data_IF_972151097651
#
_entry.id   IF_972151097651
#
_cell.length_a   1.000
_cell.length_b   1.000
_cell.length_c   1.000
_cell.angle_alpha   90.00
_cell.angle_beta   90.00
_cell.angle_gamma   90.00
#
_symmetry.space_group_name_H-M   'P 1'
#
loop_
_entity.id
_entity.type
_entity.pdbx_description
1 polymer ?
#
# COMPACT_ATOMS: atom_id res chain seq x y z
N UNK A 1 20.81 -0.45 17.69
CA UNK A 1 20.94 -0.87 16.25
C UNK A 1 20.01 -0.29 15.34
N UNK A 2 20.56 0.62 14.21
CA UNK A 2 19.79 1.14 12.83
C UNK A 2 18.95 0.02 12.37
N UNK A 3 17.34 -0.13 12.30
CA UNK A 3 16.86 -1.17 11.37
C UNK A 3 16.65 0.06 9.91
N UNK A 4 17.63 -0.87 8.98
CA UNK A 4 17.50 -0.53 7.34
C UNK A 4 16.91 -0.97 6.47
N UNK A 5 15.53 -1.62 7.00
CA UNK A 5 14.58 -2.20 5.98
C UNK A 5 13.51 -0.40 5.35
N UNK A 6 13.57 -0.11 4.47
CA UNK A 6 12.97 0.62 4.08
C UNK A 6 11.60 -0.47 3.42
N UNK A 7 10.85 0.79 3.29
CA UNK A 7 9.13 0.14 3.13
C UNK A 7 9.21 0.11 1.79
N UNK A 8 8.78 -1.01 1.25
CA UNK A 8 8.32 -1.03 -0.28
C UNK A 8 7.71 0.36 -1.03
N UNK A 9 7.97 0.24 -2.19
CA UNK A 9 7.08 1.34 -3.60
C UNK A 9 6.43 -0.06 -4.62
N UNK A 10 5.38 0.66 -5.10
CA UNK A 10 4.83 0.00 -6.14
C UNK A 10 4.32 1.48 -7.40
N UNK A 11 4.95 0.99 -8.63
CA UNK A 11 4.69 2.14 -9.43
C UNK A 11 3.33 1.18 -10.37
N UNK A 12 2.33 1.48 -10.65
CA UNK A 12 1.15 0.95 -11.42
C UNK A 12 0.06 1.36 -11.80
N UNK A 13 -0.69 1.67 -12.65
CA UNK A 13 -2.12 2.44 -13.21
C UNK A 13 -2.93 1.26 -12.27
N UNK A 14 -3.80 2.02 -11.32
CA UNK A 14 -4.91 1.38 -10.77
C UNK A 14 -5.80 2.02 -11.22
N UNK A 15 -5.94 2.88 -11.61
CA UNK A 15 -7.70 3.10 -12.70
C UNK A 15 -7.60 2.97 -13.72
N UNK A 16 -6.08 2.37 -14.70
CA UNK A 16 -6.52 2.10 -15.95
C UNK A 16 -6.40 3.25 -16.91
N UNK A 17 -6.40 4.63 -16.60
CA UNK A 17 -5.74 5.60 -17.38
C UNK A 17 -4.49 6.26 -18.41
N UNK A 18 -3.82 4.87 -17.60
CA UNK A 18 -2.64 5.06 -18.70
C UNK A 18 -1.14 5.56 -18.11
N UNK A 19 -1.53 5.81 -16.63
CA UNK A 19 -0.31 6.72 -16.48
C UNK A 19 0.15 6.01 -14.83
N UNK A 20 0.89 5.87 -14.41
CA UNK A 20 1.73 4.86 -13.57
C UNK A 20 1.57 5.60 -12.06
N UNK A 21 0.77 5.45 -11.30
CA UNK A 21 0.65 5.79 -9.88
C UNK A 21 1.49 5.13 -9.14
N UNK A 22 1.28 5.73 -7.64
CA UNK A 22 2.52 5.40 -6.58
C UNK A 22 1.78 4.85 -5.21
N UNK A 23 1.88 3.49 -5.35
CA UNK A 23 1.68 3.32 -3.90
C UNK A 23 2.98 3.16 -2.62
N UNK A 24 2.89 4.03 -1.37
CA UNK A 24 3.84 3.82 -0.68
C UNK A 24 3.96 3.18 0.18
N UNK A 25 4.38 1.94 0.45
CA UNK A 25 4.42 1.54 1.60
C UNK A 25 5.42 2.03 3.22
N UNK A 26 4.18 2.28 4.60
CA UNK A 26 5.18 3.16 5.44
C UNK A 26 5.12 1.96 6.63
N UNK A 27 5.57 2.61 7.53
CA UNK A 27 5.82 1.86 9.08
C UNK A 27 5.56 2.82 10.01
N UNK A 28 4.83 1.73 11.06
CA UNK A 28 4.33 2.61 11.93
C UNK A 28 4.82 2.16 13.57
N UNK A 29 4.92 2.36 14.68
CA UNK A 29 5.49 2.06 15.92
C UNK A 29 5.08 0.31 16.24
N UNK A 30 6.07 -0.42 16.14
CA UNK A 30 5.40 -2.06 16.07
C UNK A 30 4.91 -2.26 17.59
N UNK A 31 4.63 -1.54 18.54
CA UNK A 31 3.70 -1.40 19.82
C UNK A 31 2.74 -0.61 19.45
N UNK A 32 1.47 -0.92 18.75
CA UNK A 32 0.64 -0.44 18.60
C UNK A 32 -0.59 0.85 19.84
N UNK A 33 0.26 0.25 21.12
CA UNK A 33 -0.75 1.21 22.28
C UNK A 33 0.18 2.20 22.51
N UNK A 34 1.04 2.66 22.18
CA UNK A 34 1.73 3.94 22.89
C UNK A 34 1.31 4.66 21.99
N UNK A 35 1.42 6.22 21.97
CA UNK A 35 0.86 7.30 21.57
C UNK A 35 2.05 7.78 20.61
N UNK A 36 1.42 7.80 19.49
CA UNK A 36 2.54 8.11 18.54
C UNK A 36 3.42 9.36 18.62
N UNK A 37 2.70 10.48 19.54
CA UNK A 37 3.50 11.44 19.96
C UNK A 37 4.67 11.20 20.59
N UNK A 38 4.97 10.41 21.28
CA UNK A 38 6.00 9.59 22.32
C UNK A 38 6.77 9.24 21.06
N UNK A 39 6.45 8.74 19.88
CA UNK A 39 8.08 8.39 19.15
C UNK A 39 8.84 9.12 18.63
N UNK A 40 9.97 8.96 18.54
CA UNK A 40 11.67 9.33 18.41
C UNK A 40 11.55 10.90 17.24
N UNK A 41 10.49 10.11 16.63
CA UNK A 41 10.24 10.99 15.51
C UNK A 41 8.58 11.38 14.85
N UNK A 42 7.85 12.03 15.73
CA UNK A 42 6.56 12.22 15.90
C UNK A 42 5.80 12.62 14.71
N UNK A 43 4.76 11.87 14.36
CA UNK A 43 4.30 12.41 12.76
C UNK A 43 3.73 14.09 12.81
N UNK A 44 3.87 14.50 11.70
CA UNK A 44 2.98 16.09 11.99
C UNK A 44 1.81 16.19 12.50
N UNK A 45 1.39 16.92 13.00
CA UNK A 45 0.35 17.29 13.69
C UNK A 45 -1.05 16.90 12.54
N UNK A 46 -2.10 16.04 12.53
CA UNK A 46 -3.15 15.83 11.21
C UNK A 46 -2.56 15.12 10.47
N UNK A 47 -1.80 14.22 10.50
CA UNK A 47 -1.36 13.38 9.50
C UNK A 47 -1.16 12.19 10.24
N UNK A 48 -2.31 11.29 9.24
CA UNK A 48 -2.50 10.06 9.68
C UNK A 48 -1.57 9.16 9.24
N UNK A 49 -1.06 7.93 9.99
CA UNK A 49 -0.59 6.52 9.63
C UNK A 49 -0.63 6.13 9.02
N UNK A 50 0.02 4.88 8.19
CA UNK A 50 -0.24 3.97 7.37
C UNK A 50 0.18 4.06 5.68
N UNK A 51 0.19 3.41 5.07
CA UNK A 51 0.36 3.04 3.95
C UNK A 51 -0.48 4.18 2.96
N UNK A 52 -0.05 4.68 1.59
CA UNK A 52 -0.28 5.42 0.73
C UNK A 52 -0.58 5.59 -0.49
N UNK A 53 -1.57 5.83 -1.05
CA UNK A 53 -1.62 5.68 -2.88
C UNK A 53 -2.02 7.14 -3.55
N UNK A 54 -0.86 7.85 -4.47
CA UNK A 54 -1.02 8.51 -4.97
C UNK A 54 -1.44 8.88 -6.49
N UNK A 55 -2.91 9.13 -6.57
CA UNK A 55 -3.02 9.20 -8.38
C UNK A 55 -1.86 10.36 -8.97
N UNK A 56 -1.41 9.97 -10.04
CA UNK A 56 -0.96 10.77 -11.29
C UNK A 56 -1.82 11.20 -11.97
N UNK A 57 -1.37 12.51 -11.59
CA UNK A 57 -2.36 13.43 -13.18
C UNK A 57 -1.33 14.40 -14.18
N UNK A 58 -0.76 13.35 -14.92
CA UNK A 58 -0.22 13.88 -15.83
C UNK A 58 -1.09 14.58 -17.21
N UNK A 59 -0.67 15.67 -17.00
CA UNK A 59 -0.95 16.65 -17.75
C UNK A 59 -1.10 16.15 -18.95
N UNK A 60 -1.04 16.62 -20.49
CA UNK A 60 -0.69 16.44 -22.16
C UNK A 60 -0.07 17.55 -21.91
N UNK A 61 0.51 18.78 -21.07
CA UNK A 61 1.75 19.88 -21.49
C UNK A 61 3.03 18.97 -20.85
N UNK A 62 3.02 17.70 -20.12
CA UNK A 62 4.20 17.07 -19.26
C UNK A 62 4.19 17.97 -17.57
N UNK A 63 3.26 18.44 -17.22
CA UNK A 63 3.06 18.66 -16.00
C UNK A 63 2.91 17.24 -14.91
N UNK A 64 4.00 17.09 -14.23
CA UNK A 64 4.00 15.60 -13.21
C UNK A 64 2.82 16.43 -12.03
N UNK A 65 1.69 16.16 -11.46
CA UNK A 65 1.05 16.34 -10.17
C UNK A 65 0.54 14.82 -9.55
N UNK A 66 0.59 14.80 -8.06
CA UNK A 66 0.10 14.00 -7.65
C UNK A 66 -0.77 13.94 -6.62
N UNK A 67 -2.01 13.22 -6.59
CA UNK A 67 -2.83 13.64 -5.53
C UNK A 67 -3.31 12.33 -4.70
N UNK A 68 -3.20 12.95 -3.21
CA UNK A 68 -3.15 11.66 -2.46
C UNK A 68 -4.75 11.12 -2.28
N UNK A 69 -4.96 9.67 -2.73
CA UNK A 69 -6.48 9.28 -3.05
C UNK A 69 -6.59 8.12 -1.73
N UNK A 70 -5.67 7.66 -1.07
CA UNK A 70 -5.62 6.36 -0.01
C UNK A 70 -6.97 6.55 0.61
N UNK A 71 -7.71 7.41 1.38
CA UNK A 71 -8.78 7.47 1.69
C UNK A 71 -10.20 7.03 0.85
N UNK A 72 -9.96 7.98 -0.80
CA UNK A 72 -10.77 7.36 -1.33
C UNK A 72 -11.05 6.05 -2.14
N UNK A 73 -9.83 5.72 -2.27
CA UNK A 73 -9.44 4.16 -2.72
C UNK A 73 -9.70 3.20 -2.16
N UNK A 74 -9.70 3.49 -0.57
CA UNK A 74 -10.53 2.17 0.56
C UNK A 74 -8.88 1.26 1.20
N UNK A 75 -7.97 2.01 0.32
CA UNK A 75 -6.28 1.48 1.04
C UNK A 75 -5.69 2.03 2.41
N UNK A 76 -4.63 1.91 2.46
CA UNK A 76 -3.87 2.71 3.76
C UNK A 76 -3.45 1.99 5.29
N UNK A 77 -3.99 0.41 5.21
CA UNK A 77 -3.26 -0.23 6.09
C UNK A 77 -2.28 0.58 6.43
N UNK A 78 -2.39 0.16 8.20
CA UNK A 78 -1.86 0.42 9.31
C UNK A 78 -1.38 -0.54 10.15
N UNK A 79 0.54 -0.61 9.63
CA UNK A 79 1.42 -1.58 10.16
C UNK A 79 2.60 -1.23 10.42
N UNK A 80 3.42 -2.45 9.89
CA UNK A 80 5.30 -1.90 9.90
C UNK A 80 5.04 -2.62 8.72
N UNK A 81 5.02 -2.09 7.92
CA UNK A 81 5.31 -2.45 6.24
C UNK A 81 6.86 -3.36 5.94
N UNK A 82 6.83 -4.13 4.95
CA UNK A 82 7.85 -4.32 4.70
C UNK A 82 8.14 -3.89 3.22
N UNK A 83 7.26 -4.83 2.30
CA UNK A 83 6.86 -4.73 0.64
C UNK A 83 5.71 -4.78 -0.21
N UNK A 84 5.68 -4.51 -1.12
CA UNK A 84 4.42 -4.59 -1.81
C UNK A 84 4.50 -5.27 -3.07
N UNK A 85 3.34 -6.04 -3.35
CA UNK A 85 3.78 -6.75 -4.92
C UNK A 85 2.38 -6.51 -5.74
N UNK A 86 2.75 -5.86 -7.09
CA UNK A 86 1.53 -5.94 -7.93
C UNK A 86 1.37 -6.63 -8.96
N UNK A 87 -0.30 -7.18 -9.16
CA UNK A 87 -0.06 -8.33 -9.72
C UNK A 87 -1.86 -8.56 -9.98
N UNK A 88 -2.99 -9.20 -11.34
CA UNK A 88 -3.97 -9.32 -11.52
C UNK A 88 -3.98 -10.37 -11.26
N UNK A 89 -4.61 -10.85 -9.80
CA UNK A 89 -4.82 -12.19 -9.36
C UNK A 89 -5.90 -13.32 -9.57
N UNK A 90 -6.69 -12.79 -10.34
CA UNK A 90 -8.02 -12.82 -10.47
C UNK A 90 -8.52 -12.76 -11.69
N UNK A 91 -7.71 -12.40 -12.51
CA UNK A 91 -7.42 -12.08 -14.22
C UNK A 91 -8.98 -11.33 -14.71
N UNK A 92 -9.22 -10.43 -13.80
CA UNK A 92 -10.52 -9.50 -13.94
C UNK A 92 -9.54 -8.16 -14.87
N UNK A 93 -8.68 -7.69 -15.24
CA UNK A 93 -7.87 -7.08 -16.14
C UNK A 93 -7.78 -5.87 -15.14
N UNK A 94 -7.94 -5.99 -13.79
CA UNK A 94 -7.17 -4.71 -13.19
C UNK A 94 -6.29 -5.22 -12.22
N UNK A 95 -5.32 -3.90 -11.84
CA UNK A 95 -4.13 -4.57 -10.96
C UNK A 95 -4.46 -4.49 -9.59
N UNK A 96 -4.21 -5.79 -8.57
CA UNK A 96 -4.12 -5.76 -7.14
C UNK A 96 -3.30 -5.25 -6.50
N UNK A 97 -3.18 -5.00 -4.80
CA UNK A 97 -2.35 -5.10 -4.01
C UNK A 97 -2.01 -6.26 -3.31
N UNK A 98 -0.37 -6.40 -3.23
CA UNK A 98 -0.64 -7.27 -1.83
C UNK A 98 0.94 -6.85 -1.01
N UNK A 99 0.57 -6.61 0.41
CA UNK A 99 1.35 -5.53 0.85
C UNK A 99 1.69 -6.93 1.89
N UNK A 100 2.90 -7.15 2.44
CA UNK A 100 3.96 -8.04 3.33
C UNK A 100 3.87 -7.15 4.43
N UNK A 101 3.61 -7.48 5.97
CA UNK A 101 4.17 -6.52 7.09
C UNK A 101 5.19 -7.31 7.50
N UNK A 102 5.36 -7.05 8.59
CA UNK A 102 5.61 -7.40 10.32
C UNK A 102 4.30 -7.35 11.19
N UNK A 103 3.55 -8.72 10.98
CA UNK A 103 2.31 -8.65 11.37
C UNK A 103 1.31 -9.30 10.61
N UNK A 104 -0.10 -9.27 9.88
CA UNK A 104 -0.48 -9.56 9.47
C UNK A 104 -0.76 -8.67 8.05
N UNK A 105 -0.47 -9.31 6.82
CA UNK A 105 -0.27 -9.13 5.29
C UNK A 105 -1.75 -8.44 4.86
N UNK A 106 -2.03 -7.74 3.84
CA UNK A 106 -2.86 -7.31 3.41
C UNK A 106 -3.03 -7.70 1.32
N UNK A 107 -4.03 -8.20 0.86
CA UNK A 107 -4.20 -8.62 -0.19
C UNK A 107 -5.54 -7.46 -0.45
N UNK A 108 -5.03 -6.42 -0.98
CA UNK A 108 -6.44 -5.27 -1.91
C UNK A 108 -6.82 -5.89 -2.68
N UNK A 109 -7.57 -6.22 -3.05
CA UNK A 109 -8.61 -6.73 -4.41
C UNK A 109 -9.07 -5.29 -4.92
N UNK A 110 -8.40 -4.49 -6.08
CA UNK A 110 -9.01 -3.45 -7.31
C UNK A 110 -10.31 -3.92 -7.79
N UNK A 111 -11.27 -3.18 -7.28
CA UNK A 111 -12.66 -3.24 -7.79
C UNK A 111 -13.48 -2.49 -9.28
N UNK A 112 -12.08 -2.21 -10.00
CA UNK A 112 -12.19 -1.40 -10.92
C UNK A 112 -12.76 -0.38 -11.08
N UNK A 113 -13.02 0.32 -10.05
CA UNK A 113 -13.84 1.76 -9.87
C UNK A 113 -12.98 2.48 -9.41
N UNK A 114 -11.51 2.26 -9.01
CA UNK A 114 -10.75 3.51 -8.45
C UNK A 114 -10.68 2.85 -6.82
N UNK A 115 -11.79 1.99 -6.51
CA UNK A 115 -11.50 1.70 -5.16
C UNK A 115 -10.70 -0.04 -4.73
N UNK A 116 -10.77 -0.08 -3.62
CA UNK A 116 -10.02 -1.55 -3.23
C UNK A 116 -11.05 -2.20 -2.64
N UNK A 117 -10.63 -3.59 -2.13
CA UNK A 117 -11.14 -4.61 -1.16
C UNK A 117 -10.20 -5.40 -0.41
N UNK A 118 -10.42 -4.73 0.70
CA UNK A 118 -9.47 -6.03 1.47
C UNK A 118 -9.66 -7.01 1.56
N UNK A 119 -9.46 -8.23 1.16
CA UNK A 119 -9.85 -9.85 0.42
C UNK A 119 -9.16 -10.53 1.42
N UNK A 120 -8.29 -10.33 1.99
CA UNK A 120 -6.94 -11.15 3.02
C UNK A 120 -7.51 -12.38 3.15
N UNK A 121 -8.56 -12.51 4.33
CA UNK A 121 -9.33 -13.49 5.20
C UNK A 121 -10.11 -14.51 3.86
N UNK A 122 -10.55 -13.98 3.13
CA UNK A 122 -11.38 -14.02 1.59
C UNK A 122 -10.25 -15.52 0.64
N UNK A 123 -9.52 -14.47 0.27
CA UNK A 123 -8.11 -15.51 -0.31
C UNK A 123 -7.60 -16.26 0.34
N UNK A 124 -6.97 -16.26 1.71
CA UNK A 124 -6.52 -17.11 3.44
C UNK A 124 -4.67 -16.60 2.87
N UNK A 125 -4.42 -14.96 2.71
CA UNK A 125 -2.96 -15.23 2.56
C UNK A 125 -2.76 -14.23 3.52
N UNK A 126 -3.46 -14.44 4.72
CA UNK A 126 -3.25 -13.42 5.82
C UNK A 126 -1.71 -14.45 6.73
N UNK A 127 -0.43 -14.10 7.05
CA UNK A 127 0.42 -14.64 7.62
C UNK A 127 0.89 -13.36 8.54
N UNK A 128 0.68 -13.68 10.16
CA UNK A 128 0.56 -12.91 11.28
C UNK A 128 2.23 -12.86 11.90
N UNK A 129 2.97 -13.23 10.95
CA UNK A 129 4.12 -13.16 11.45
C UNK A 129 5.23 -11.79 10.44
N UNK A 130 6.09 -12.63 10.38
CA UNK A 130 7.33 -11.20 9.24
C UNK A 130 7.34 -11.95 8.19
N UNK A 131 6.76 -10.87 7.39
CA UNK A 131 6.82 -11.08 5.79
C UNK A 131 7.72 -10.04 5.10
N UNK A 132 8.97 -10.23 4.42
CA UNK A 132 9.38 -9.23 4.06
C UNK A 132 9.42 -8.93 2.71
N UNK A 133 9.20 -10.04 1.45
CA UNK A 133 8.60 -9.28 0.03
C UNK A 133 7.52 -10.78 -0.38
N UNK A 134 7.17 -10.29 -1.41
CA UNK A 134 6.51 -11.30 -2.57
C UNK A 134 6.55 -11.28 -3.75
N UNK A 135 5.85 -11.70 -4.91
CA UNK A 135 6.36 -11.67 -6.23
C UNK A 135 4.61 -12.51 -6.47
N UNK A 136 4.19 -12.06 -7.92
CA UNK A 136 3.15 -12.84 -8.46
C UNK A 136 3.93 -14.00 -9.41
N UNK A 137 3.08 -14.48 -9.33
CA UNK A 137 3.36 -15.89 -10.65
C UNK A 137 2.11 -16.49 -11.85
N UNK A 138 1.93 -15.74 -12.77
CA UNK A 138 0.45 -16.14 -13.57
C UNK A 138 0.97 -17.28 -14.47
N UNK A 139 0.42 -18.19 -15.11
CA UNK A 139 1.19 -18.99 -16.47
C UNK A 139 0.12 -19.40 -17.11
#
# INVERSE_FOLDING_TARGET
MPEIMGAGVALFDYDNDGDLDVYLVQGTMLDPTQDLRLAKFPPALGWKPGNRLFRNLLSETGKLEFVDVTEKAGVGHIGYGMGVAVGDYDNDGFQDLYVTNFGHNVLYHNNGDGTFTDVTAQAGVDDPRWSASAAWVDY
#
